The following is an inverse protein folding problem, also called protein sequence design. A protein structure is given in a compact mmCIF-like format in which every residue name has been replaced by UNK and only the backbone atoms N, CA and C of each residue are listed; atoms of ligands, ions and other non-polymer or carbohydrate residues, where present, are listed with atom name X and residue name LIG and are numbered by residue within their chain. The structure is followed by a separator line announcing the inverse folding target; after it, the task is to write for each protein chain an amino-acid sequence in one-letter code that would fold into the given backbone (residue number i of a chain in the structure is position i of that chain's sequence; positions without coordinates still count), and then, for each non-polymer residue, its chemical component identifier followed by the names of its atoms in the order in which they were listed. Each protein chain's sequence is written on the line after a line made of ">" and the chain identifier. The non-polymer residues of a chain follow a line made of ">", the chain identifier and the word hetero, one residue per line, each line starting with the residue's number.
data_IF_277069041821
#
_entry.id   IF_277069041821
#
_cell.length_a   1.000
_cell.length_b   1.000
_cell.length_c   1.000
_cell.angle_alpha   90.00
_cell.angle_beta   90.00
_cell.angle_gamma   90.00
#
_symmetry.space_group_name_H-M   'P 1'
#
loop_
_entity.id
_entity.type
_entity.pdbx_description
1 polymer ?
#
# COMPACT_ATOMS: atom_id res chain seq x y z
N UNK A 1 -18.30 -6.52 -10.50
CA UNK A 1 -19.33 -6.02 -9.50
C UNK A 1 -18.54 -6.13 -7.88
N UNK A 2 -18.43 -7.59 -7.59
CA UNK A 2 -17.41 -7.15 -6.22
C UNK A 2 -16.21 -6.66 -5.90
N UNK A 3 -15.26 -6.55 -7.02
CA UNK A 3 -14.10 -6.38 -7.51
C UNK A 3 -14.22 -4.88 -7.66
N UNK A 4 -14.52 -4.03 -8.06
CA UNK A 4 -15.66 -2.70 -8.41
C UNK A 4 -15.57 -2.12 -7.29
N UNK A 5 -16.52 -2.78 -6.48
CA UNK A 5 -17.17 -2.20 -4.90
C UNK A 5 -15.91 -1.99 -4.14
N UNK A 6 -14.98 -2.93 -4.57
CA UNK A 6 -13.39 -3.19 -3.69
C UNK A 6 -13.12 -1.76 -3.67
N UNK A 7 -12.86 -0.71 -5.27
CA UNK A 7 -12.21 0.40 -5.24
C UNK A 7 -12.86 1.55 -4.17
N UNK A 8 -13.89 1.24 -4.01
CA UNK A 8 -14.88 1.87 -3.14
C UNK A 8 -14.40 1.92 -1.24
N UNK A 9 -13.53 1.26 -1.45
CA UNK A 9 -13.16 0.71 0.13
C UNK A 9 -11.97 1.89 0.46
N UNK A 10 -11.24 2.37 -0.52
CA UNK A 10 -10.29 3.20 -0.13
C UNK A 10 -10.33 4.57 -0.63
N UNK A 11 -11.83 4.89 -0.30
CA UNK A 11 -12.25 6.55 -0.55
C UNK A 11 -13.32 6.41 1.34
N UNK A 12 -12.70 5.52 1.86
CA UNK A 12 -12.97 5.68 3.30
C UNK A 12 -12.25 6.52 4.10
N UNK A 13 -12.26 7.69 4.88
CA UNK A 13 -11.81 8.47 5.69
C UNK A 13 -11.30 8.25 7.14
N UNK A 14 -12.67 7.15 7.43
CA UNK A 14 -12.47 6.66 9.16
C UNK A 14 -12.19 5.20 8.92
N UNK A 15 -11.63 4.91 10.01
CA UNK A 15 -11.10 2.98 9.71
C UNK A 15 -12.45 2.13 10.06
N UNK A 16 -13.12 2.92 11.06
CA UNK A 16 -14.61 2.21 11.33
C UNK A 16 -14.97 2.14 10.34
N UNK A 17 -15.58 2.69 9.29
CA UNK A 17 -16.02 2.42 7.83
C UNK A 17 -15.50 1.82 6.98
N UNK A 18 -14.42 2.08 7.06
CA UNK A 18 -13.35 1.01 6.09
C UNK A 18 -13.78 -0.75 6.74
N UNK A 19 -13.44 -1.01 8.01
CA UNK A 19 -13.48 -2.00 8.64
C UNK A 19 -15.29 -2.54 8.28
N UNK A 20 -16.25 -1.95 8.55
CA UNK A 20 -17.59 -2.36 8.80
C UNK A 20 -17.87 -2.74 6.98
N UNK A 21 -17.33 -1.86 5.70
CA UNK A 21 -17.41 -1.95 4.53
C UNK A 21 -17.08 -3.80 3.98
N UNK A 22 -15.56 -3.57 4.60
CA UNK A 22 -14.69 -4.94 4.30
C UNK A 22 -15.14 -5.94 4.92
N UNK A 23 -15.69 -5.55 6.02
CA UNK A 23 -16.13 -6.92 7.39
C UNK A 23 -17.68 -7.58 5.72
N UNK A 24 -18.20 -7.02 5.78
CA UNK A 24 -19.77 -7.23 4.89
C UNK A 24 -18.78 -7.45 3.12
N UNK A 25 -18.33 -6.97 2.75
CA UNK A 25 -17.65 -7.58 1.28
C UNK A 25 -17.23 -9.04 1.72
N UNK A 26 -16.25 -8.95 2.76
CA UNK A 26 -16.08 -10.82 2.79
C UNK A 26 -17.11 -11.90 2.91
N UNK A 27 -18.15 -10.90 3.70
CA UNK A 27 -19.57 -12.20 3.91
C UNK A 27 -20.14 -12.25 2.49
N UNK A 28 -20.27 -11.43 2.21
CA UNK A 28 -20.69 -11.40 0.51
C UNK A 28 -19.81 -12.36 -0.57
N UNK A 29 -18.73 -12.52 -0.74
CA UNK A 29 -17.89 -13.34 -0.89
C UNK A 29 -18.03 -14.50 -0.53
N UNK A 30 -18.44 -15.51 1.09
CA UNK A 30 -18.55 -16.41 1.57
C UNK A 30 -19.59 -16.84 0.77
N UNK A 31 -20.09 -16.91 -0.22
CA UNK A 31 -21.75 -17.57 -1.49
C UNK A 31 -20.40 -17.55 -2.76
N UNK A 32 -20.09 -17.01 -2.97
CA UNK A 32 -19.14 -17.63 -4.23
C UNK A 32 -18.34 -18.40 -4.21
N UNK A 33 -17.44 -18.80 -3.07
CA UNK A 33 -16.70 -20.16 -3.27
C UNK A 33 -15.25 -20.00 -3.49
N UNK A 34 -14.75 -18.92 -3.59
CA UNK A 34 -13.93 -18.40 -5.17
C UNK A 34 -12.60 -18.47 -3.94
N UNK A 35 -11.45 -19.44 -3.92
CA UNK A 35 -10.13 -19.48 -3.24
C UNK A 35 -9.06 -18.24 -3.22
N UNK A 36 -9.22 -17.81 -4.46
CA UNK A 36 -8.17 -16.62 -4.25
C UNK A 36 -9.03 -15.66 -3.86
N UNK A 37 -10.68 -14.82 -3.72
CA UNK A 37 -11.15 -14.10 -2.92
C UNK A 37 -10.46 -14.67 -1.55
N UNK A 38 -10.99 -15.43 -0.65
CA UNK A 38 -10.69 -15.93 0.24
C UNK A 38 -9.06 -15.23 0.95
N UNK A 39 -8.14 -16.17 -0.01
CA UNK A 39 -7.18 -15.57 0.19
C UNK A 39 -6.35 -14.36 0.49
N UNK A 40 -7.15 -13.52 -0.62
CA UNK A 40 -7.02 -12.12 -0.60
C UNK A 40 -7.74 -11.50 0.62
N UNK A 41 -8.90 -11.85 1.18
CA UNK A 41 -9.49 -11.22 2.36
C UNK A 41 -8.32 -11.77 3.79
N UNK A 42 -8.43 -12.74 3.71
CA UNK A 42 -7.68 -13.03 4.61
C UNK A 42 -6.19 -12.36 5.02
N UNK A 43 -5.77 -12.02 3.80
CA UNK A 43 -4.41 -11.17 3.77
C UNK A 43 -4.19 -9.90 4.00
N UNK A 44 -5.55 -9.07 3.57
CA UNK A 44 -6.17 -7.74 4.25
C UNK A 44 -6.22 -7.95 5.91
N UNK A 45 -7.05 -8.43 6.53
CA UNK A 45 -6.85 -9.53 7.85
C UNK A 45 -6.08 -8.81 8.25
N UNK A 46 -4.70 -10.06 7.93
CA UNK A 46 -3.41 -10.03 8.95
C UNK A 46 -2.89 -8.63 8.76
N UNK A 47 -2.99 -7.67 7.67
CA UNK A 47 -2.48 -6.64 7.70
C UNK A 47 -3.05 -5.49 7.66
N UNK A 48 -4.55 -5.54 8.65
CA UNK A 48 -5.82 -4.48 8.70
C UNK A 48 -4.61 -3.43 9.26
N UNK A 49 -4.07 -3.43 10.60
CA UNK A 49 -3.54 -2.16 11.28
C UNK A 49 -2.80 -1.15 9.93
N UNK A 50 -2.05 -2.43 9.51
CA UNK A 50 -1.08 -1.33 8.46
C UNK A 50 -1.95 -0.90 7.25
N UNK A 51 -2.74 -1.15 6.63
CA UNK A 51 -4.02 -0.79 5.90
C UNK A 51 -5.05 0.08 6.00
N UNK A 52 -5.36 0.19 7.36
CA UNK A 52 -6.31 1.40 8.20
C UNK A 52 -5.79 2.75 8.03
N UNK A 53 -4.26 2.58 8.36
CA UNK A 53 -3.40 4.21 8.73
C UNK A 53 -3.46 4.83 7.14
N UNK A 54 -3.89 4.06 5.95
CA UNK A 54 -4.14 4.69 4.49
C UNK A 54 -5.61 5.60 4.66
N UNK A 55 -6.64 5.08 5.25
CA UNK A 55 -7.67 6.15 5.79
C UNK A 55 -7.42 7.28 6.04
N UNK A 56 -6.69 7.60 6.79
CA UNK A 56 -5.87 9.15 7.54
C UNK A 56 -5.97 10.14 6.12
N UNK A 57 -6.44 11.07 6.39
CA UNK A 57 -6.10 12.02 4.82
C UNK A 57 -4.63 12.44 4.91
N UNK A 58 -4.07 12.30 6.05
CA UNK A 58 -2.63 13.06 6.08
C UNK A 58 -1.33 12.17 5.58
N UNK A 59 -2.21 10.06 5.44
CA UNK A 59 -1.03 9.41 5.26
C UNK A 59 -1.56 8.75 3.22
N UNK A 60 -2.44 9.92 3.19
CA UNK A 60 -2.83 9.73 1.73
C UNK A 60 -1.49 10.25 0.65
N UNK A 61 -0.23 9.54 0.69
CA UNK A 61 0.58 9.66 -0.74
C UNK A 61 -0.06 9.06 -2.37
N UNK A 62 0.31 10.06 -3.15
CA UNK A 62 -0.09 9.94 -4.53
C UNK A 62 0.49 8.85 -4.95
N UNK A 63 0.31 7.60 -5.49
CA UNK A 63 0.44 6.43 -6.35
C UNK A 63 1.47 7.43 -7.49
N UNK A 64 1.52 7.81 -7.92
CA UNK A 64 2.40 8.14 -8.88
C UNK A 64 3.57 8.95 -8.18
N UNK A 65 3.41 9.36 -7.01
CA UNK A 65 4.73 9.94 -5.95
C UNK A 65 5.15 8.66 -5.52
N UNK A 66 4.83 7.76 -5.43
CA UNK A 66 5.45 6.49 -4.61
C UNK A 66 6.08 5.58 -5.59
N UNK A 67 5.53 5.73 -7.15
CA UNK A 67 6.03 4.90 -8.37
C UNK A 67 7.38 5.47 -8.81
N UNK A 68 7.45 6.93 -8.55
CA UNK A 68 8.31 7.88 -9.49
C UNK A 68 9.70 7.45 -7.82
N UNK A 69 8.88 7.10 -6.80
CA UNK A 69 10.27 7.36 -5.99
C UNK A 69 10.51 6.09 -5.36
N UNK A 70 9.45 4.98 -6.22
CA UNK A 70 10.74 3.48 -6.56
C UNK A 70 11.38 3.38 -7.69
N UNK A 71 11.05 4.10 -8.87
CA UNK A 71 12.13 3.93 -9.82
C UNK A 71 13.54 4.86 -9.48
N UNK A 72 13.56 5.71 -8.80
CA UNK A 72 14.43 6.62 -8.26
C UNK A 72 15.45 5.23 -7.64
N UNK A 73 14.66 4.63 -6.84
CA UNK A 73 15.74 3.87 -5.61
C UNK A 73 16.30 2.80 -6.23
N UNK A 74 15.31 2.30 -7.51
CA UNK A 74 15.93 1.22 -8.30
C UNK A 74 17.08 1.60 -9.14
N UNK A 75 16.85 2.90 -9.62
CA UNK A 75 17.96 3.43 -10.49
C UNK A 75 18.86 3.85 -9.43
N UNK A 76 19.51 4.20 -8.12
CA UNK A 76 20.11 4.53 -7.34
C UNK A 76 21.12 2.84 -6.92
N UNK A 77 20.12 2.14 -6.85
CA UNK A 77 20.77 0.26 -6.55
C UNK A 77 21.08 0.28 -7.63
N UNK A 78 20.95 -0.02 -8.95
CA UNK A 78 21.43 -0.18 -10.39
C UNK A 78 22.87 0.33 -10.50
N UNK A 79 22.95 1.92 -10.15
CA UNK A 79 24.27 2.48 -10.23
C UNK A 79 25.04 2.25 -8.83
N UNK A 80 24.79 1.44 -8.25
CA UNK A 80 25.74 1.25 -7.35
C UNK A 80 26.15 0.23 -7.28
N UNK A 81 25.84 -0.88 -8.38
CA UNK A 81 26.70 -2.25 -8.47
C UNK A 81 26.72 -3.28 -7.24
N UNK A 82 25.48 -2.67 -6.54
CA UNK A 82 25.19 -3.60 -4.80
C UNK A 82 25.99 -2.96 -3.59
N UNK A 83 25.03 -1.44 -3.21
CA UNK A 83 25.25 -1.26 -2.12
C UNK A 83 24.86 -2.17 -1.15
N UNK A 84 26.04 -2.97 -0.12
CA UNK A 84 25.83 -3.36 0.86
C UNK A 84 25.53 -2.95 2.27
N UNK A 85 25.78 -2.12 2.46
CA UNK A 85 25.44 -1.13 3.59
C UNK A 85 24.07 -0.61 3.28
N UNK A 86 23.33 -1.05 4.28
CA UNK A 86 21.78 -0.67 4.20
C UNK A 86 21.90 1.01 4.75
N UNK A 87 22.56 1.16 5.49
CA UNK A 87 22.22 3.09 6.06
C UNK A 87 22.61 3.65 4.92
N UNK A 88 23.99 3.35 4.71
CA UNK A 88 24.29 4.06 3.15
C UNK A 88 23.36 4.39 2.14
N UNK A 89 22.51 2.73 2.06
CA UNK A 89 21.22 3.35 1.01
C UNK A 89 19.95 4.22 1.33
N UNK A 90 19.67 4.20 3.11
CA UNK A 90 18.85 4.94 3.36
C UNK A 90 19.34 6.56 3.14
N UNK A 91 20.66 6.59 3.31
CA UNK A 91 21.29 8.01 3.19
C UNK A 91 21.15 8.58 1.33
N UNK A 92 21.15 7.72 1.04
CA UNK A 92 21.03 7.97 -0.82
C UNK A 92 19.82 7.69 -0.79
N UNK A 93 18.77 7.55 -0.49
CA UNK A 93 17.15 7.75 -0.34
C UNK A 93 16.83 8.84 0.24
N UNK A 94 17.54 9.17 1.00
CA UNK A 94 16.70 10.14 2.00
C UNK A 94 17.08 11.65 1.33
N UNK A 95 18.66 11.89 0.90
CA UNK A 95 18.79 13.22 0.22
C UNK A 95 19.08 12.99 -1.58
N UNK A 96 17.73 11.82 -2.24
CA UNK A 96 17.75 12.40 -3.34
C UNK A 96 16.79 12.62 -4.10
N UNK A 97 16.16 13.31 -2.62
CA UNK A 97 14.98 14.37 -2.99
C UNK A 97 15.27 15.69 -2.20
N UNK A 98 16.47 16.04 -2.08
CA UNK A 98 17.08 17.39 -1.71
C UNK A 98 17.49 18.30 -2.58
N UNK A 99 17.19 19.45 -2.54
CA UNK A 99 18.00 20.35 -3.32
C UNK A 99 19.71 19.84 -3.92
N UNK A 100 20.03 20.11 -4.99
CA UNK A 100 21.81 20.36 -5.24
C UNK A 100 22.40 21.17 -4.53
N UNK A 101 23.17 20.90 -3.60
CA UNK A 101 23.85 22.23 -3.11
C UNK A 101 24.53 22.90 -4.57
#
# INVERSE_FOLDING_TARGET
>A
MLKESFGQWWSYEREGWARRFFDNWRAALKWQRLKPDEKFAEMIDRHWDGIAVYCKPVNKVSLGFVEGLNNKIRVIQRRSYGLRDEEYLRLKILTCMLPAL
#
